data_IF_387606877592
#
_entry.id   IF_387606877592
#
_cell.length_a   1.000
_cell.length_b   1.000
_cell.length_c   1.000
_cell.angle_alpha   90.00
_cell.angle_beta   90.00
_cell.angle_gamma   90.00
#
_symmetry.space_group_name_H-M   'P 1'
#
loop_
_entity.id
_entity.type
_entity.pdbx_description
1 polymer ?
#
# COMPACT_ATOMS: atom_id res chain seq x y z
N UNK A 1 -34.85 57.33 13.83
CA UNK A 1 -33.08 57.09 14.37
C UNK A 1 -33.04 55.71 13.02
N UNK A 2 -31.77 56.54 12.44
CA UNK A 2 -31.01 55.61 11.24
C UNK A 2 -30.41 55.07 12.06
N UNK A 3 -30.07 53.29 11.32
CA UNK A 3 -28.84 53.21 11.09
C UNK A 3 -29.14 51.53 9.84
N UNK A 4 -29.55 51.42 8.71
CA UNK A 4 -29.52 50.45 7.92
C UNK A 4 -28.32 50.69 7.31
N UNK A 5 -27.03 50.33 7.41
CA UNK A 5 -25.72 50.14 6.65
C UNK A 5 -24.73 48.93 6.75
N UNK A 6 -24.92 48.24 5.90
CA UNK A 6 -23.97 47.05 5.77
C UNK A 6 -24.38 46.54 5.11
N UNK A 7 -25.19 46.46 4.23
CA UNK A 7 -25.55 45.19 3.37
C UNK A 7 -24.68 45.86 1.58
N UNK A 8 -23.78 46.87 1.84
CA UNK A 8 -23.59 47.62 0.63
C UNK A 8 -22.07 47.38 0.57
N UNK A 9 -21.29 46.27 0.13
CA UNK A 9 -20.29 45.80 0.26
C UNK A 9 -19.98 44.82 -0.65
N UNK A 10 -20.04 44.24 -1.81
CA UNK A 10 -19.71 42.84 -2.70
C UNK A 10 -20.31 43.16 -3.37
N UNK A 11 -21.28 43.60 -4.17
CA UNK A 11 -21.75 43.76 -5.57
C UNK A 11 -20.57 44.48 -6.55
N UNK A 12 -20.00 44.14 -7.46
CA UNK A 12 -18.96 44.79 -8.69
C UNK A 12 -17.70 43.41 -7.94
N UNK A 13 -18.13 41.89 -8.92
CA UNK A 13 -17.03 41.58 -9.62
C UNK A 13 -17.64 40.52 -10.53
N UNK A 14 -18.64 41.12 -11.88
CA UNK A 14 -18.50 39.98 -12.83
C UNK A 14 -18.95 38.70 -13.15
N UNK A 15 -20.35 38.14 -13.48
CA UNK A 15 -20.73 37.48 -14.53
C UNK A 15 -19.61 37.56 -15.76
N UNK A 16 -18.60 36.42 -15.78
CA UNK A 16 -18.04 36.21 -16.50
C UNK A 16 -18.42 34.54 -17.26
N UNK A 17 -19.33 34.44 -18.37
CA UNK A 17 -19.71 32.76 -19.20
C UNK A 17 -18.22 32.53 -19.05
N UNK A 18 -18.18 30.66 -19.50
CA UNK A 18 -17.30 29.54 -19.65
C UNK A 18 -17.08 29.08 -18.22
N UNK A 19 -18.02 27.59 -18.51
CA UNK A 19 -17.83 26.60 -19.63
C UNK A 19 -17.03 26.62 -21.04
N UNK A 20 -15.75 26.14 -19.61
CA UNK A 20 -14.41 25.27 -20.46
C UNK A 20 -13.56 24.97 -19.18
N UNK A 21 -13.70 24.33 -17.97
CA UNK A 21 -12.99 23.52 -17.19
C UNK A 21 -12.65 21.98 -17.38
N UNK A 22 -13.63 21.71 -18.61
CA UNK A 22 -13.19 20.11 -19.41
C UNK A 22 -12.61 20.53 -19.94
N UNK A 23 -12.30 21.21 -21.15
CA UNK A 23 -11.68 21.23 -22.15
C UNK A 23 -9.95 21.34 -22.05
N UNK A 24 -9.60 21.51 -20.93
CA UNK A 24 -7.91 21.22 -20.35
C UNK A 24 -7.48 20.27 -20.03
N UNK A 25 -7.92 19.70 -19.65
CA UNK A 25 -7.79 17.78 -19.09
C UNK A 25 -7.63 17.11 -20.71
N UNK A 26 -8.12 17.46 -21.92
CA UNK A 26 -8.23 16.41 -22.98
C UNK A 26 -6.85 17.12 -24.02
N UNK A 27 -6.53 18.17 -23.50
CA UNK A 27 -5.32 18.39 -24.16
C UNK A 27 -4.00 18.24 -23.22
N UNK A 28 -4.30 17.67 -22.42
CA UNK A 28 -2.80 16.71 -21.71
C UNK A 28 -2.56 15.37 -22.08
N UNK A 29 -3.55 14.69 -22.58
CA UNK A 29 -3.61 13.07 -23.14
C UNK A 29 -2.78 12.89 -24.38
N UNK A 30 -2.73 13.60 -24.89
CA UNK A 30 -1.81 13.55 -26.11
C UNK A 30 -0.01 14.02 -25.96
N UNK A 31 0.69 13.45 -26.71
CA UNK A 31 1.68 13.34 -26.76
C UNK A 31 2.71 12.62 -25.37
N UNK A 32 2.36 11.38 -25.37
CA UNK A 32 3.15 10.33 -25.12
C UNK A 32 3.19 9.17 -25.77
N UNK A 33 4.17 9.10 -27.08
CA UNK A 33 4.31 7.72 -27.76
C UNK A 33 5.06 6.73 -26.34
N UNK A 34 4.65 5.98 -25.84
CA UNK A 34 4.58 4.95 -25.37
C UNK A 34 4.98 4.31 -26.24
N UNK A 35 6.07 3.26 -25.87
CA UNK A 35 6.41 2.49 -26.59
C UNK A 35 5.59 1.21 -26.26
N UNK A 36 4.56 0.77 -27.23
CA UNK A 36 3.59 -0.29 -27.19
C UNK A 36 4.72 -1.48 -26.67
N UNK A 37 5.53 -2.00 -25.73
CA UNK A 37 6.23 -2.85 -25.00
C UNK A 37 5.78 -2.95 -23.74
N UNK A 38 4.70 -2.66 -23.04
CA UNK A 38 4.97 -2.98 -21.26
C UNK A 38 5.04 -4.29 -21.21
N UNK A 39 6.18 -4.98 -20.60
CA UNK A 39 6.39 -5.96 -20.26
C UNK A 39 5.10 -6.58 -19.44
N UNK A 40 4.49 -7.46 -19.43
CA UNK A 40 3.27 -8.24 -19.21
C UNK A 40 3.77 -8.06 -17.50
N UNK A 41 2.95 -7.19 -16.58
CA UNK A 41 2.86 -6.94 -15.41
C UNK A 41 3.31 -8.18 -14.86
N UNK A 42 4.11 -8.78 -14.49
CA UNK A 42 4.18 -9.87 -13.36
C UNK A 42 2.56 -9.78 -12.65
N UNK A 43 1.80 -10.89 -12.64
CA UNK A 43 0.43 -10.52 -11.71
C UNK A 43 1.20 -11.20 -10.71
N UNK A 44 1.53 -9.94 -9.54
CA UNK A 44 2.26 -9.54 -8.70
C UNK A 44 1.41 -10.72 -7.99
N UNK A 45 1.81 -11.98 -7.49
CA UNK A 45 1.07 -13.07 -6.71
C UNK A 45 0.84 -12.95 -5.72
N UNK A 46 -0.28 -12.90 -5.41
CA UNK A 46 -0.74 -12.65 -3.84
C UNK A 46 -0.41 -14.00 -2.94
N UNK A 47 0.06 -14.69 -3.24
CA UNK A 47 0.10 -15.72 -2.84
C UNK A 47 1.66 -16.12 -1.88
N UNK A 48 1.49 -16.01 -0.98
CA UNK A 48 3.41 -16.06 -0.22
C UNK A 48 3.87 -17.22 0.37
N UNK A 49 4.93 -18.12 -0.52
CA UNK A 49 5.75 -19.15 -0.21
C UNK A 49 5.44 -19.24 1.30
N UNK A 50 5.73 -21.03 2.21
CA UNK A 50 5.94 -21.06 3.63
C UNK A 50 6.83 -21.23 3.78
N UNK A 51 7.87 -20.82 3.16
CA UNK A 51 9.54 -20.60 3.59
C UNK A 51 9.61 -18.96 4.22
N UNK A 52 8.78 -18.37 3.17
CA UNK A 52 8.88 -16.48 3.49
C UNK A 52 7.76 -16.21 5.23
N UNK A 53 6.39 -16.70 4.84
CA UNK A 53 5.96 -17.29 5.76
C UNK A 53 6.47 -17.28 7.19
N UNK A 54 6.89 -18.48 7.37
CA UNK A 54 7.86 -18.64 8.80
C UNK A 54 8.85 -17.91 8.72
N UNK A 55 9.61 -17.67 7.73
CA UNK A 55 11.05 -16.31 7.96
C UNK A 55 10.04 -14.85 8.86
N UNK A 56 8.77 -14.59 8.29
CA UNK A 56 8.52 -13.41 9.05
C UNK A 56 7.94 -13.59 10.12
N UNK A 57 6.98 -15.14 10.32
CA UNK A 57 6.87 -15.23 11.41
C UNK A 57 7.78 -15.12 12.86
N UNK A 58 9.01 -16.03 12.57
CA UNK A 58 10.26 -15.74 13.51
C UNK A 58 10.90 -14.25 13.83
N UNK A 59 10.67 -13.17 12.56
CA UNK A 59 10.65 -12.11 12.59
C UNK A 59 9.69 -11.48 13.65
N UNK A 60 8.44 -11.65 13.39
CA UNK A 60 7.38 -10.34 14.11
C UNK A 60 6.38 -11.57 15.06
N UNK A 61 6.48 -12.50 15.39
CA UNK A 61 5.67 -13.01 16.41
C UNK A 61 6.66 -13.04 17.48
N UNK A 62 7.89 -12.78 18.25
CA UNK A 62 8.17 -12.38 19.04
C UNK A 62 7.89 -10.56 19.51
N UNK A 63 7.53 -10.51 21.19
CA UNK A 63 7.29 -9.48 21.22
C UNK A 63 8.36 -8.43 21.10
N UNK A 64 8.17 -7.22 20.49
CA UNK A 64 9.13 -6.24 20.57
C UNK A 64 8.82 -5.10 21.50
N UNK A 65 9.04 -5.23 23.35
CA UNK A 65 8.85 -4.53 23.99
C UNK A 65 9.41 -3.31 24.13
N UNK A 66 10.24 -2.96 23.58
CA UNK A 66 10.85 -1.88 23.06
C UNK A 66 10.72 -0.78 22.06
N UNK A 67 10.44 -1.19 21.19
CA UNK A 67 10.09 -0.65 19.73
C UNK A 67 8.71 -0.75 19.22
N UNK A 68 7.93 -1.57 19.60
CA UNK A 68 6.71 -2.30 18.97
C UNK A 68 6.02 -2.54 17.32
N UNK A 69 7.58 -2.98 16.96
CA UNK A 69 7.50 -3.81 15.76
C UNK A 69 7.64 -4.97 15.50
N UNK A 70 6.19 -5.47 15.91
CA UNK A 70 5.98 -6.28 15.99
C UNK A 70 4.42 -6.70 15.03
N UNK A 71 4.10 -8.62 15.53
CA UNK A 71 2.66 -7.94 14.68
C UNK A 71 1.65 -7.82 14.87
N UNK A 72 1.63 -6.76 16.03
CA UNK A 72 0.78 -6.06 16.48
C UNK A 72 0.71 -4.87 15.61
N UNK A 73 2.08 -4.03 14.84
CA UNK A 73 1.80 -3.00 14.58
C UNK A 73 1.34 -3.30 12.89
N UNK A 74 1.63 -4.46 12.34
CA UNK A 74 1.30 -5.47 11.46
C UNK A 74 -0.51 -5.41 11.48
N UNK A 75 -0.52 -5.91 12.51
CA UNK A 75 -2.10 -6.00 12.33
C UNK A 75 -3.09 -4.09 12.14
N UNK A 76 -1.83 -3.09 12.83
CA UNK A 76 -2.88 -1.92 12.18
C UNK A 76 -2.55 -1.53 11.11
N UNK A 77 -1.32 -1.26 10.31
CA UNK A 77 -1.18 -1.07 9.12
C UNK A 77 -2.26 -1.90 8.23
N UNK A 78 -3.36 -2.95 8.48
CA UNK A 78 -4.19 -4.05 7.76
C UNK A 78 -5.30 -3.81 8.37
N UNK A 79 -5.66 -2.76 9.82
CA UNK A 79 -6.90 -2.13 10.28
C UNK A 79 -7.57 -3.51 10.94
N UNK A 80 -6.90 -4.33 11.39
CA UNK A 80 -7.24 -5.28 12.26
C UNK A 80 -6.61 -5.12 13.85
N UNK A 81 -6.48 -3.52 13.99
CA UNK A 81 -6.05 -3.60 15.38
C UNK A 81 -7.41 -4.11 16.30
N UNK A 82 -8.12 -4.09 16.08
CA UNK A 82 -9.81 -4.58 16.91
C UNK A 82 -9.19 -6.13 16.94
N UNK A 83 -8.77 -6.72 16.31
CA UNK A 83 -8.43 -8.12 16.55
C UNK A 83 -7.14 -8.46 17.40
N UNK A 84 -6.46 -8.02 17.85
CA UNK A 84 -5.14 -7.96 18.82
C UNK A 84 -5.52 -9.27 19.76
N UNK A 85 -6.60 -9.06 20.95
CA UNK A 85 -6.86 -9.78 21.60
C UNK A 85 -7.28 -11.40 21.04
N UNK A 86 -8.02 -11.17 19.59
CA UNK A 86 -7.91 -12.80 19.03
C UNK A 86 -6.45 -13.81 18.22
N UNK A 87 -6.09 -12.82 17.41
CA UNK A 87 -4.36 -12.73 17.10
C UNK A 87 -3.17 -12.85 18.56
N UNK A 88 -3.50 -12.70 19.14
CA UNK A 88 -2.45 -13.17 20.77
C UNK A 88 -3.09 -14.48 21.11
N UNK A 89 -4.28 -15.14 20.64
CA UNK A 89 -4.32 -16.85 20.90
C UNK A 89 -4.09 -17.74 19.73
N UNK A 90 -3.53 -17.42 18.96
CA UNK A 90 -3.16 -18.11 17.64
C UNK A 90 -1.72 -18.08 17.89
N UNK A 91 -1.16 -19.81 17.60
CA UNK A 91 0.33 -20.17 17.13
C UNK A 91 0.91 -19.43 16.66
N UNK A 92 0.82 -18.62 15.58
CA UNK A 92 1.28 -17.12 15.07
C UNK A 92 0.17 -16.54 14.63
N UNK A 93 0.56 -15.20 15.12
CA UNK A 93 -0.01 -13.93 14.76
C UNK A 93 0.28 -13.91 13.04
N UNK A 94 1.80 -13.74 13.07
CA UNK A 94 2.11 -13.06 11.81
C UNK A 94 1.49 -14.16 10.57
N UNK A 95 1.14 -15.09 10.70
CA UNK A 95 0.50 -16.12 9.78
C UNK A 95 -0.77 -16.20 9.94
N UNK A 96 -1.54 -15.38 10.21
CA UNK A 96 -3.19 -15.46 10.68
C UNK A 96 -3.14 -14.10 9.47
N UNK A 97 -2.50 -13.19 9.96
CA UNK A 97 -1.99 -11.93 9.00
C UNK A 97 -1.88 -11.68 7.89
N UNK A 98 -0.82 -12.61 7.69
CA UNK A 98 -0.23 -13.02 6.28
C UNK A 98 -1.50 -13.69 5.39
N UNK A 99 -2.06 -14.61 5.72
CA UNK A 99 -3.14 -15.74 5.29
C UNK A 99 -4.38 -14.13 4.97
N UNK A 100 -4.15 -13.27 5.98
CA UNK A 100 -5.64 -12.46 5.71
C UNK A 100 -4.90 -11.77 4.25
N UNK A 101 -3.55 -11.06 4.18
CA UNK A 101 -3.11 -9.72 3.11
C UNK A 101 -3.48 -11.34 1.55
N UNK A 102 -3.25 -12.39 1.46
CA UNK A 102 -3.27 -13.05 0.63
C UNK A 102 -4.82 -13.20 -0.07
N UNK A 103 -5.59 -13.95 1.15
CA UNK A 103 -6.92 -13.44 1.22
C UNK A 103 -7.35 -11.87 0.43
N UNK A 104 -6.73 -10.85 0.62
CA UNK A 104 -7.23 -9.55 0.28
C UNK A 104 -6.16 -9.08 -0.93
N UNK A 105 -5.87 -10.39 -1.56
CA UNK A 105 -4.92 -9.84 -2.46
C UNK A 105 -4.09 -8.30 -2.29
N UNK A 106 -2.93 -8.60 -0.90
CA UNK A 106 -2.28 -8.04 -0.93
C UNK A 106 -1.14 -8.38 -1.49
N UNK A 107 -0.06 -7.99 -2.50
CA UNK A 107 0.78 -8.05 -3.52
C UNK A 107 2.33 -8.35 -2.14
N UNK A 108 3.28 -8.95 -2.82
CA UNK A 108 4.75 -8.98 -1.55
C UNK A 108 4.85 -7.57 -1.86
N UNK A 109 4.97 -7.04 -3.09
CA UNK A 109 5.86 -5.55 -2.88
C UNK A 109 5.12 -4.66 -1.94
N UNK A 110 3.80 -4.61 -2.01
CA UNK A 110 2.71 -3.94 -0.48
C UNK A 110 3.41 -4.23 0.52
N UNK A 111 3.38 -5.58 0.76
CA UNK A 111 3.79 -6.72 1.91
C UNK A 111 5.34 -5.86 2.41
N UNK A 112 6.61 -5.34 1.14
CA UNK A 112 7.82 -5.53 1.46
C UNK A 112 7.73 -3.97 2.19
N UNK A 113 6.90 -2.73 1.66
CA UNK A 113 6.37 -1.41 2.26
C UNK A 113 6.16 -1.94 3.38
N UNK A 114 4.94 -1.93 3.68
CA UNK A 114 4.38 -2.25 4.76
C UNK A 114 5.47 -2.46 6.14
N UNK A 115 6.55 -3.11 6.00
CA UNK A 115 7.50 -4.22 6.40
C UNK A 115 8.82 -2.39 6.73
N UNK A 116 8.65 -1.89 5.92
CA UNK A 116 9.48 -0.66 5.79
C UNK A 116 8.72 0.13 6.65
N UNK A 117 7.29 0.93 6.30
CA UNK A 117 6.92 1.97 7.23
C UNK A 117 6.89 1.75 8.52
N UNK A 118 6.75 0.02 8.89
CA UNK A 118 7.03 -0.11 10.37
C UNK A 118 8.50 -0.15 11.23
N UNK A 119 9.61 0.16 9.94
CA UNK A 119 10.69 -0.05 10.67
C UNK A 119 11.58 -1.34 10.67
N UNK A 120 11.12 -2.09 10.04
CA UNK A 120 11.25 -3.26 9.86
C UNK A 120 12.07 -3.93 8.88
N UNK A 121 12.94 -3.29 9.00
CA UNK A 121 14.04 -3.58 7.58
C UNK A 121 14.53 -5.03 7.53
N UNK A 122 14.93 -5.75 8.62
CA UNK A 122 15.46 -7.10 8.23
C UNK A 122 13.86 -8.03 7.84
N UNK A 123 12.66 -7.75 7.90
CA UNK A 123 11.69 -8.42 7.49
C UNK A 123 11.32 -7.82 5.93
N UNK A 124 11.88 -6.61 5.57
CA UNK A 124 11.82 -5.97 4.47
C UNK A 124 12.27 -6.62 3.13
N UNK A 125 13.88 -6.29 3.67
CA UNK A 125 14.96 -7.25 2.70
C UNK A 125 14.33 -8.87 2.59
N UNK A 126 14.18 -9.60 3.68
CA UNK A 126 13.59 -11.06 3.41
C UNK A 126 12.78 -11.08 1.96
N UNK A 127 11.26 -10.16 2.47
CA UNK A 127 10.80 -9.94 1.39
C UNK A 127 10.90 -9.26 0.02
N UNK A 128 11.68 -8.70 -0.05
CA UNK A 128 12.68 -8.49 -1.64
C UNK A 128 13.23 -9.08 -1.87
N UNK A 129 13.86 -9.94 -0.94
CA UNK A 129 15.04 -10.61 -1.58
C UNK A 129 14.21 -11.59 -2.16
N UNK A 130 12.99 -12.24 -1.90
CA UNK A 130 12.53 -13.26 -2.40
C UNK A 130 11.47 -13.19 -3.28
N UNK A 131 10.81 -11.40 -3.85
CA UNK A 131 10.56 -11.04 -4.76
C UNK A 131 11.65 -11.22 -6.23
N UNK A 132 13.06 -10.79 -5.53
CA UNK A 132 14.55 -10.77 -6.64
C UNK A 132 14.51 -12.07 -7.18
N UNK A 133 14.06 -13.31 -6.10
CA UNK A 133 14.54 -14.88 -6.31
C UNK A 133 13.38 -15.23 -7.10
N UNK A 134 12.04 -14.83 -7.59
CA UNK A 134 11.15 -15.27 -8.37
C UNK A 134 11.42 -14.52 -9.46
N UNK A 135 11.77 -13.19 -9.45
CA UNK A 135 11.86 -12.95 -11.11
C UNK A 135 13.53 -13.79 -11.53
N UNK A 136 14.42 -14.29 -10.94
CA UNK A 136 15.61 -14.84 -11.53
C UNK A 136 15.01 -15.98 -11.85
N UNK A 137 14.35 -17.09 -11.56
CA UNK A 137 13.52 -18.04 -11.87
C UNK A 137 12.69 -18.52 -12.97
N UNK A 138 12.22 -17.25 -13.50
CA UNK A 138 11.29 -16.74 -14.35
C UNK A 138 12.48 -16.69 -15.71
N UNK A 139 13.41 -15.74 -15.38
CA UNK A 139 14.48 -15.33 -16.33
C UNK A 139 15.26 -16.58 -17.05
N UNK A 140 15.34 -17.62 -16.31
CA UNK A 140 16.08 -18.82 -16.72
C UNK A 140 15.14 -19.98 -17.25
N UNK A 141 13.79 -19.87 -17.16
CA UNK A 141 12.72 -20.73 -18.38
C UNK A 141 12.46 -20.15 -19.65
N UNK A 142 12.91 -19.12 -19.95
CA UNK A 142 13.09 -18.29 -21.70
C UNK A 142 14.08 -18.60 -22.26
N UNK A 143 15.32 -19.43 -21.75
CA UNK A 143 16.32 -19.80 -23.11
C UNK A 143 16.10 -21.68 -23.34
#
# INVERSE_FOLDING_TARGET
MRNASLCSLANTMRTIEREDAASTIESFLQVRDVPETLPKLVEDECVFPDDLKTNLALLLDPLDVVSGHDWRELAAQLGLDHNIGYLQRKRSPTDELLNHCEKNNVSLHALAVMMRTMCREDAAVTVEGHITLMIHSISVSET
#
